data_IF_239772265439
#
_entry.id   IF_239772265439
#
_cell.length_a   1.000
_cell.length_b   1.000
_cell.length_c   1.000
_cell.angle_alpha   90.00
_cell.angle_beta   90.00
_cell.angle_gamma   90.00
#
_symmetry.space_group_name_H-M   'P 1'
#
loop_
_entity.id
_entity.type
_entity.pdbx_description
1 polymer ?
#
# COMPACT_ATOMS: atom_id res chain seq x y z
N UNK A 1 -1.48 -7.25 -28.84
CA UNK A 1 -1.03 -7.88 -30.25
C UNK A 1 -1.51 -6.62 -31.56
N UNK A 2 -0.80 -6.74 -32.38
CA UNK A 2 -0.37 -5.36 -33.32
C UNK A 2 -1.48 -5.66 -34.57
N UNK A 3 -2.63 -5.21 -34.75
CA UNK A 3 -3.60 -5.13 -36.04
C UNK A 3 -2.84 -3.97 -36.85
N UNK A 4 -2.17 -5.06 -38.15
CA UNK A 4 -2.03 -4.24 -39.40
C UNK A 4 -0.50 -3.57 -39.04
N UNK A 5 0.61 -3.85 -38.19
CA UNK A 5 1.93 -3.61 -37.85
C UNK A 5 1.60 -2.22 -37.64
N UNK A 6 0.97 -1.55 -37.29
CA UNK A 6 1.39 0.06 -36.76
C UNK A 6 0.54 -0.35 -35.32
N UNK A 7 1.18 0.68 -34.40
CA UNK A 7 1.36 0.88 -33.23
C UNK A 7 -0.33 1.77 -32.96
N UNK A 8 -0.89 0.82 -32.20
CA UNK A 8 -2.34 1.67 -31.53
C UNK A 8 -2.09 2.13 -29.79
N UNK A 9 -2.10 3.32 -30.12
CA UNK A 9 -1.72 4.03 -28.54
C UNK A 9 -2.49 3.73 -27.53
N UNK A 10 -3.95 3.35 -27.54
CA UNK A 10 -4.98 2.90 -26.79
C UNK A 10 -5.16 1.94 -26.56
N UNK A 11 -4.54 0.40 -27.20
CA UNK A 11 -4.47 -0.93 -27.10
C UNK A 11 -3.41 -1.22 -26.99
N UNK A 12 -1.93 -0.53 -26.91
CA UNK A 12 -0.22 -1.00 -26.74
C UNK A 12 0.13 0.36 -25.71
N UNK A 13 0.56 -0.48 -24.70
CA UNK A 13 1.43 0.46 -23.74
C UNK A 13 3.13 -0.05 -23.75
N UNK A 14 4.07 1.25 -23.36
CA UNK A 14 4.97 0.62 -23.24
C UNK A 14 5.51 0.72 -21.62
N UNK A 15 6.06 -0.24 -21.19
CA UNK A 15 6.24 -0.53 -19.50
C UNK A 15 7.95 -1.08 -19.63
N UNK A 16 8.11 -0.67 -18.68
CA UNK A 16 10.22 -0.61 -18.29
C UNK A 16 9.90 -1.39 -17.66
N UNK A 17 10.74 -2.53 -18.11
CA UNK A 17 10.95 -4.04 -16.89
C UNK A 17 12.54 -3.54 -16.34
N UNK A 18 12.52 -3.07 -14.87
CA UNK A 18 14.04 -3.29 -14.18
C UNK A 18 14.58 -4.53 -13.55
N UNK A 19 15.50 -5.19 -13.95
CA UNK A 19 15.84 -6.11 -13.06
C UNK A 19 17.17 -5.45 -12.10
N UNK A 20 17.57 -5.67 -11.19
CA UNK A 20 18.64 -5.70 -10.27
C UNK A 20 19.95 -6.10 -10.98
N UNK A 21 20.97 -4.86 -11.12
CA UNK A 21 21.90 -4.76 -11.42
C UNK A 21 23.33 -5.32 -10.39
N UNK A 22 24.26 -5.39 -11.20
CA UNK A 22 25.42 -6.10 -10.38
C UNK A 22 25.90 -5.60 -9.19
N UNK A 23 26.06 -4.62 -9.14
CA UNK A 23 26.06 -3.54 -7.71
C UNK A 23 25.05 -3.86 -6.82
N UNK A 24 23.93 -4.13 -7.19
CA UNK A 24 23.01 -4.49 -6.28
C UNK A 24 22.92 -5.74 -5.55
N UNK A 25 23.20 -6.70 -6.71
CA UNK A 25 23.86 -8.49 -6.31
C UNK A 25 25.34 -8.51 -5.34
N UNK A 26 25.83 -7.91 -5.71
CA UNK A 26 27.42 -7.80 -4.79
C UNK A 26 27.34 -7.38 -3.41
N UNK A 27 26.36 -6.05 -3.20
CA UNK A 27 25.88 -5.73 -1.72
C UNK A 27 25.04 -6.99 -1.04
N UNK A 28 24.11 -6.96 -1.65
CA UNK A 28 23.17 -8.64 -1.20
C UNK A 28 24.21 -9.40 -0.77
N UNK A 29 25.26 -9.86 -0.96
CA UNK A 29 25.99 -10.89 -0.83
C UNK A 29 26.52 -10.73 0.39
N UNK A 30 27.14 -9.28 0.53
CA UNK A 30 27.19 -9.13 1.98
C UNK A 30 26.54 -8.64 2.98
N UNK A 31 25.15 -8.80 2.68
CA UNK A 31 24.25 -8.36 4.15
C UNK A 31 23.81 -9.57 4.43
N UNK A 32 23.66 -9.76 5.81
CA UNK A 32 23.20 -10.92 6.68
C UNK A 32 21.87 -10.84 6.76
N UNK A 33 21.09 -11.45 6.46
CA UNK A 33 19.61 -11.62 7.37
C UNK A 33 19.62 -12.28 9.02
N UNK A 34 19.44 -11.45 9.56
CA UNK A 34 19.14 -11.88 11.26
C UNK A 34 18.04 -11.93 11.48
N UNK A 35 17.52 -13.09 11.90
CA UNK A 35 16.50 -13.58 12.34
C UNK A 35 15.93 -13.17 13.37
N UNK A 36 15.45 -12.11 13.91
CA UNK A 36 14.82 -11.59 15.10
C UNK A 36 13.91 -12.59 15.87
N UNK A 37 13.39 -14.05 15.36
CA UNK A 37 12.27 -14.92 15.58
C UNK A 37 10.96 -14.25 15.32
N UNK A 38 10.03 -15.18 16.01
CA UNK A 38 8.54 -15.10 15.68
C UNK A 38 8.27 -13.66 16.87
N UNK A 39 7.57 -12.56 15.91
CA UNK A 39 6.83 -11.32 16.78
C UNK A 39 5.80 -12.44 17.93
N UNK A 40 6.25 -11.97 19.02
CA UNK A 40 5.37 -12.55 19.87
C UNK A 40 3.46 -11.84 20.69
N UNK A 41 2.52 -12.10 19.52
CA UNK A 41 1.21 -11.69 19.73
C UNK A 41 0.78 -9.95 19.63
N UNK A 42 1.50 -9.33 18.90
CA UNK A 42 1.99 -8.28 18.67
C UNK A 42 1.02 -7.93 17.33
N UNK A 43 0.47 -6.48 16.95
CA UNK A 43 0.07 -6.04 15.61
C UNK A 43 1.04 -5.94 14.88
N UNK A 44 0.85 -6.80 13.76
CA UNK A 44 2.24 -6.30 12.66
C UNK A 44 1.04 -6.50 11.41
N UNK A 45 2.14 -5.65 10.46
CA UNK A 45 1.67 -6.11 8.76
C UNK A 45 3.05 -6.90 8.16
N UNK A 46 2.72 -8.06 7.64
CA UNK A 46 3.35 -9.28 6.78
C UNK A 46 3.88 -8.41 5.88
N UNK A 47 2.87 -8.48 4.83
CA UNK A 47 2.49 -8.02 3.49
C UNK A 47 1.15 -7.01 2.71
N UNK A 48 1.70 -6.50 1.89
CA UNK A 48 1.14 -5.45 1.02
C UNK A 48 0.48 -6.06 -0.42
N UNK A 49 -0.48 -5.69 -0.87
CA UNK A 49 -0.55 -5.99 -2.16
C UNK A 49 -1.44 -4.94 -2.90
N UNK A 50 -1.15 -4.57 -4.09
CA UNK A 50 -1.87 -3.84 -5.03
C UNK A 50 -2.47 -4.78 -5.86
N UNK A 51 -4.27 -4.53 -5.86
CA UNK A 51 -4.95 -5.20 -6.33
C UNK A 51 -4.97 -5.12 -7.79
N UNK A 52 -4.83 -4.00 -8.66
CA UNK A 52 -4.44 -3.93 -10.03
C UNK A 52 -3.13 -4.62 -10.98
N UNK A 53 -2.56 -4.55 -9.87
CA UNK A 53 -0.77 -5.07 -10.61
C UNK A 53 -0.62 -6.21 -10.12
N UNK A 54 -1.21 -6.93 -8.77
CA UNK A 54 -1.00 -7.96 -8.17
C UNK A 54 0.57 -7.88 -7.98
N UNK A 55 1.17 -7.05 -7.14
CA UNK A 55 2.51 -6.53 -7.05
C UNK A 55 2.55 -6.45 -5.40
N UNK A 56 3.57 -7.29 -4.66
CA UNK A 56 3.52 -7.31 -3.35
C UNK A 56 5.16 -6.67 -2.85
N UNK A 57 5.40 -5.56 -3.71
CA UNK A 57 6.84 -4.65 -3.34
C UNK A 57 6.36 -3.16 -2.61
N UNK A 58 4.86 -3.00 -2.16
CA UNK A 58 4.74 -1.68 -1.53
C UNK A 58 4.19 -1.21 -2.25
N UNK A 59 4.04 -1.23 -3.78
CA UNK A 59 3.59 -0.10 -4.50
C UNK A 59 1.89 -0.27 -4.76
N UNK A 60 1.41 0.98 -4.65
CA UNK A 60 -0.61 0.68 -4.67
C UNK A 60 -0.86 1.32 -5.87
N UNK A 61 -1.95 0.89 -6.13
CA UNK A 61 -2.98 1.98 -7.23
C UNK A 61 -4.05 2.87 -6.53
N UNK A 62 -3.82 4.09 -7.05
CA UNK A 62 -4.78 5.25 -6.62
C UNK A 62 -6.05 4.89 -7.27
N UNK A 63 -7.32 5.43 -6.39
CA UNK A 63 -8.45 4.59 -6.93
C UNK A 63 -8.89 3.22 -6.83
N UNK A 64 -8.14 2.32 -6.37
CA UNK A 64 -8.41 0.36 -6.87
C UNK A 64 -7.68 0.09 -4.96
N UNK A 65 -8.35 -1.17 -5.15
CA UNK A 65 -7.91 -1.96 -3.74
C UNK A 65 -6.69 -2.47 -3.49
N UNK A 66 -6.03 -1.76 -2.36
CA UNK A 66 -5.11 -2.12 -1.74
C UNK A 66 -5.07 -3.48 -0.66
N UNK A 67 -4.56 -4.68 -0.72
CA UNK A 67 -4.34 -5.46 0.50
C UNK A 67 -3.34 -5.83 1.53
N UNK A 68 -3.82 -5.91 2.89
CA UNK A 68 -3.08 -5.56 3.47
C UNK A 68 -3.17 -6.67 4.57
N UNK A 69 -1.87 -7.34 4.57
CA UNK A 69 -2.01 -8.67 5.21
C UNK A 69 -0.99 -8.76 7.11
N UNK A 70 -1.42 -9.78 7.77
CA UNK A 70 -0.86 -9.40 8.62
C UNK A 70 -1.72 -10.36 10.29
N UNK A 71 -1.57 -9.57 11.28
CA UNK A 71 -2.56 -9.71 12.56
C UNK A 71 -2.76 -8.87 13.10
N UNK A 72 -3.70 -9.24 13.99
CA UNK A 72 -4.35 -7.87 14.69
C UNK A 72 -4.70 -6.77 13.95
N UNK A 73 -5.36 -6.09 12.85
CA UNK A 73 -5.50 -5.53 12.03
C UNK A 73 -6.82 -5.41 11.85
N UNK A 74 -7.94 -5.68 12.54
CA UNK A 74 -9.50 -5.18 12.51
C UNK A 74 -9.09 -3.71 12.96
N UNK A 75 -9.92 -2.79 12.35
CA UNK A 75 -9.85 -1.53 13.00
C UNK A 75 -11.73 -1.44 13.51
N UNK A 76 -10.97 -1.32 14.79
CA UNK A 76 -12.54 -1.16 15.36
C UNK A 76 -11.91 -0.51 17.02
N UNK A 77 -12.78 0.29 17.47
CA UNK A 77 -12.63 1.23 18.43
C UNK A 77 -13.38 2.84 18.87
N UNK A 78 -13.68 3.43 19.90
CA UNK A 78 -14.31 4.09 20.21
C UNK A 78 -12.95 5.81 19.86
N UNK A 79 -12.18 5.19 20.21
CA UNK A 79 -11.02 6.79 19.84
C UNK A 79 -11.10 6.95 18.76
N UNK A 80 -11.16 8.61 18.08
CA UNK A 80 -10.84 9.21 17.10
C UNK A 80 -9.95 8.52 16.23
N UNK A 81 -8.52 8.13 16.79
CA UNK A 81 -7.40 8.17 16.21
C UNK A 81 -7.60 6.78 15.15
N UNK A 82 -8.80 5.78 15.76
CA UNK A 82 -8.84 4.52 15.21
C UNK A 82 -9.09 5.05 13.85
N UNK A 83 -8.51 4.07 12.90
CA UNK A 83 -8.48 3.77 11.73
C UNK A 83 -7.53 3.15 10.74
N UNK A 84 -7.75 4.07 9.15
CA UNK A 84 -6.29 3.49 8.53
C UNK A 84 -5.72 5.18 8.05
N UNK A 85 -4.81 5.55 8.27
CA UNK A 85 -4.11 6.43 7.28
C UNK A 85 -2.64 6.24 6.80
N UNK A 86 -3.22 7.43 5.63
CA UNK A 86 -1.60 7.77 4.52
C UNK A 86 -1.27 8.58 4.30
N UNK A 87 -0.17 8.77 5.12
CA UNK A 87 0.97 9.74 5.46
C UNK A 87 2.15 10.21 4.40
N UNK A 88 2.11 11.11 4.13
CA UNK A 88 2.75 11.35 2.75
C UNK A 88 4.69 11.95 2.97
N UNK A 89 5.01 12.08 2.18
CA UNK A 89 6.69 12.63 2.39
C UNK A 89 6.67 13.93 3.24
N UNK A 90 5.53 14.39 3.15
CA UNK A 90 5.18 16.07 3.71
C UNK A 90 4.49 15.95 5.17
N UNK A 91 4.24 14.79 5.68
CA UNK A 91 3.66 14.49 7.23
C UNK A 91 2.17 15.18 6.96
N UNK A 92 1.86 15.52 5.82
CA UNK A 92 0.63 15.39 5.07
C UNK A 92 -0.42 14.04 5.19
N UNK A 93 -1.60 13.80 6.80
CA UNK A 93 -1.86 12.71 7.02
C UNK A 93 -3.16 12.75 6.39
N UNK A 94 -3.77 11.76 5.37
CA UNK A 94 -5.07 11.35 4.76
C UNK A 94 -6.11 10.03 5.79
N UNK A 95 -6.94 10.44 6.28
CA UNK A 95 -7.56 9.35 7.04
C UNK A 95 -8.29 8.41 5.94
N UNK A 96 -8.01 7.60 6.19
CA UNK A 96 -9.38 6.96 5.47
C UNK A 96 -10.63 6.55 5.80
N UNK A 97 -11.65 7.29 5.41
CA UNK A 97 -12.89 6.69 5.97
C UNK A 97 -13.63 5.21 6.03
N UNK A 98 -14.45 5.01 6.90
CA UNK A 98 -15.14 4.14 7.29
C UNK A 98 -15.46 2.58 5.82
N UNK A 99 -16.13 3.37 4.95
CA UNK A 99 -16.14 3.23 4.08
C UNK A 99 -15.44 2.44 2.60
N UNK A 100 -14.08 3.29 3.22
CA UNK A 100 -13.15 2.40 1.95
C UNK A 100 -12.39 1.33 2.61
N UNK A 101 -12.29 0.69 3.64
CA UNK A 101 -12.31 -0.40 4.40
C UNK A 101 -13.19 -1.22 3.64
N UNK A 102 -13.12 -2.41 2.62
CA UNK A 102 -14.24 -3.16 2.35
C UNK A 102 -13.89 -4.33 2.93
N UNK A 103 -13.07 -4.58 3.50
CA UNK A 103 -12.67 -5.83 4.21
C UNK A 103 -11.70 -5.80 5.31
N UNK A 104 -12.60 -6.05 6.64
CA UNK A 104 -12.48 -5.52 7.85
C UNK A 104 -11.62 -6.71 8.93
N UNK A 105 -11.45 -7.47 8.79
CA UNK A 105 -10.61 -8.88 9.21
C UNK A 105 -9.59 -8.52 10.02
N UNK A 106 -9.03 -9.25 11.62
CA UNK A 106 -8.23 -9.23 12.44
C UNK A 106 -6.79 -9.92 11.62
N UNK A 107 -6.72 -10.78 10.70
CA UNK A 107 -5.79 -10.92 9.49
C UNK A 107 -5.40 -10.24 8.31
N UNK A 108 -6.23 -9.44 8.06
CA UNK A 108 -6.15 -8.87 6.55
C UNK A 108 -7.30 -7.95 6.59
N UNK A 109 -6.81 -6.52 5.67
CA UNK A 109 -7.63 -5.24 5.43
C UNK A 109 -7.49 -5.74 3.53
N UNK A 110 -8.88 -4.85 3.62
CA UNK A 110 -9.11 -4.51 1.80
C UNK A 110 -9.21 -2.90 1.95
N UNK A 111 -8.62 -2.52 1.57
CA UNK A 111 -8.42 -1.15 1.89
C UNK A 111 -8.92 -0.52 0.36
N UNK A 112 -9.95 0.83 0.35
CA UNK A 112 -10.11 1.44 -1.73
C UNK A 112 -9.09 2.81 -0.78
N UNK A 113 -8.27 2.43 -2.00
CA UNK A 113 -6.94 3.89 -2.06
C UNK A 113 -8.10 5.44 -3.04
N UNK A 114 -7.95 6.14 -2.40
CA UNK A 114 -8.42 7.45 -3.02
C UNK A 114 -8.06 7.48 -4.01
N UNK A 115 -8.69 8.58 -5.04
CA UNK A 115 -8.47 7.96 -6.47
C UNK A 115 -7.61 9.42 -6.98
N UNK A 116 -7.62 10.64 -6.10
CA UNK A 116 -6.62 11.57 -5.85
C UNK A 116 -5.67 11.68 -5.36
N UNK A 117 -5.29 10.52 -4.73
CA UNK A 117 -3.96 10.70 -3.82
C UNK A 117 -2.94 10.77 -5.06
N UNK A 118 -2.19 11.96 -4.66
CA UNK A 118 -0.42 12.54 -5.50
C UNK A 118 0.39 11.14 -5.58
N UNK A 119 1.03 11.19 -6.67
CA UNK A 119 2.20 10.33 -6.51
C UNK A 119 3.25 10.75 -6.03
N UNK A 120 3.85 9.85 -5.16
CA UNK A 120 4.83 10.15 -3.99
C UNK A 120 4.58 8.52 -3.11
N UNK A 121 6.13 8.62 -1.79
CA UNK A 121 5.97 7.94 -0.60
C UNK A 121 4.97 8.19 0.21
N UNK A 122 4.32 7.03 0.65
CA UNK A 122 3.26 7.27 1.95
C UNK A 122 3.94 6.16 3.24
N UNK A 123 2.92 6.49 3.98
CA UNK A 123 3.43 5.17 5.20
C UNK A 123 1.85 5.09 5.27
N UNK A 124 1.52 4.03 5.33
CA UNK A 124 0.10 3.47 5.83
C UNK A 124 0.46 3.08 7.40
N UNK A 125 -0.76 3.21 8.01
CA UNK A 125 -0.42 3.10 9.52
C UNK A 125 -2.10 2.47 9.73
N UNK A 126 -2.03 1.55 10.06
CA UNK A 126 -3.48 1.13 11.07
C UNK A 126 -3.46 1.28 12.46
N UNK A 127 -4.56 1.84 13.09
CA UNK A 127 -5.06 2.67 14.38
C UNK A 127 -6.27 1.57 14.81
N UNK A 128 -5.95 0.70 15.59
CA UNK A 128 -6.78 -0.09 16.83
C UNK A 128 -6.76 -0.27 17.67
N UNK A 129 -7.87 -0.10 18.36
CA UNK A 129 -7.81 -0.59 20.29
C UNK A 129 -8.77 -2.31 19.92
N UNK A 130 -8.70 -2.91 18.90
CA UNK A 130 -8.69 -4.76 18.54
C UNK A 130 -7.96 -5.35 19.86
N UNK A 131 -8.75 -6.10 20.20
CA UNK A 131 -8.35 -6.83 21.20
C UNK A 131 -8.56 -8.39 20.96
N UNK A 132 -7.91 -9.61 21.30
CA UNK A 132 -8.09 -11.15 21.42
C UNK A 132 -9.44 -11.38 22.11
N UNK A 133 -9.79 -10.31 23.75
CA UNK A 133 -10.48 -10.49 24.34
C UNK A 133 -12.00 -9.88 23.88
N UNK A 134 -13.22 -9.89 24.64
CA UNK A 134 -14.64 -9.81 24.16
C UNK A 134 -14.38 -7.97 24.69
N UNK A 135 -12.97 -7.34 25.02
CA UNK A 135 -12.81 -6.12 25.44
C UNK A 135 -12.39 -5.24 24.13
N UNK A 136 -12.65 -3.92 24.01
CA UNK A 136 -11.65 -2.49 23.52
C UNK A 136 -10.63 -2.78 24.54
N UNK A 137 -9.50 -2.22 23.68
CA UNK A 137 -8.08 -1.60 24.80
C UNK A 137 -8.37 -0.60 24.84
N UNK A 138 -7.75 -0.39 26.29
CA UNK A 138 -7.95 1.59 26.88
C UNK A 138 -7.89 2.47 25.99
N UNK A 139 -6.38 1.66 25.00
CA UNK A 139 -5.47 2.71 24.37
C UNK A 139 -5.15 2.45 23.47
N UNK A 140 -5.14 3.09 22.28
CA UNK A 140 -4.96 2.57 20.75
C UNK A 140 -3.75 2.43 20.35
N UNK A 141 -3.70 1.19 19.66
CA UNK A 141 -2.40 0.97 19.04
C UNK A 141 -2.28 1.23 17.67
N UNK A 142 -1.18 1.48 17.12
CA UNK A 142 -1.07 1.43 15.53
C UNK A 142 0.55 0.69 15.05
N UNK A 143 0.29 0.38 13.80
CA UNK A 143 1.59 0.06 13.10
C UNK A 143 1.10 0.26 11.84
N UNK A 144 2.67 0.53 10.93
CA UNK A 144 3.01 1.29 9.67
C UNK A 144 3.59 0.64 8.77
N UNK A 145 3.63 0.62 7.53
CA UNK A 145 4.32 -0.02 6.36
C UNK A 145 4.49 0.92 5.41
N UNK A 146 5.33 1.50 4.79
CA UNK A 146 5.94 2.50 3.54
C UNK A 146 5.20 1.26 2.40
N UNK A 147 4.83 2.39 1.60
CA UNK A 147 4.36 2.33 -0.03
C UNK A 147 4.63 3.33 -0.91
N UNK A 148 3.87 3.10 -2.02
CA UNK A 148 4.08 4.31 -3.17
C UNK A 148 2.93 3.81 -4.27
N UNK A 149 2.11 4.77 -4.41
CA UNK A 149 1.18 4.79 -5.49
C UNK A 149 1.70 4.63 -7.11
N UNK A 150 1.36 4.17 -7.47
CA UNK A 150 1.60 4.51 -8.84
C UNK A 150 0.79 5.01 -9.98
N UNK A 151 0.52 5.49 -11.18
CA UNK A 151 0.16 6.01 -11.88
C UNK A 151 -2.03 5.31 -12.16
N UNK A 152 -2.86 6.23 -11.86
CA UNK A 152 -3.81 5.70 -12.42
C UNK A 152 -4.64 6.56 -13.38
N UNK A 153 -3.26 5.87 -14.68
CA UNK A 153 -3.66 7.01 -15.76
C UNK A 153 -5.08 7.69 -16.29
N UNK A 154 -4.99 9.32 -16.31
CA UNK A 154 -6.07 9.73 -16.58
C UNK A 154 -5.70 10.81 -17.69
N UNK A 155 -5.66 11.07 -18.88
CA UNK A 155 -4.81 11.83 -20.10
C UNK A 155 -5.29 13.43 -20.04
N UNK A 156 -4.20 14.18 -19.83
CA UNK A 156 -4.14 15.46 -19.93
C UNK A 156 -3.66 16.29 -20.95
N UNK A 157 -4.04 16.15 -22.47
CA UNK A 157 -3.34 16.91 -23.13
C UNK A 157 -2.76 17.83 -22.96
N UNK A 158 -1.85 18.79 -23.41
CA UNK A 158 -1.41 19.99 -23.42
C UNK A 158 -0.23 20.31 -24.99
N UNK A 159 -0.82 21.45 -25.51
CA UNK A 159 -0.13 21.36 -27.17
C UNK A 159 1.33 21.65 -27.42
N UNK A 160 1.18 21.67 -28.36
CA UNK A 160 2.89 22.21 -29.29
C UNK A 160 3.83 23.22 -28.55
N UNK A 161 4.64 22.98 -28.95
CA UNK A 161 6.16 23.76 -28.77
C UNK A 161 6.72 23.64 -30.43
N UNK A 162 7.14 24.64 -30.29
CA UNK A 162 8.03 24.73 -32.23
C UNK A 162 9.34 24.64 -31.68
#
# INVERSE_FOLDING_TARGET
MIEGGVWNKERNSIYVSLTQGKVLCEEIAKTAVEILGEKLNIMYILETEDKKTGLKDGSATAGRNFFVCGAMLKVVGDDESVGVTLTNELDAVTKLTDNLIAINNPSSLTLLLLADLAEGEYTLTVTTQYSTSNRLLKTSRGVSVGGRPADGGSDSESPDEI
#
